data_IF_183792725058
#
_entry.id   IF_183792725058
#
_cell.length_a   1.000
_cell.length_b   1.000
_cell.length_c   1.000
_cell.angle_alpha   90.00
_cell.angle_beta   90.00
_cell.angle_gamma   90.00
#
_symmetry.space_group_name_H-M   'P 1'
#
loop_
_entity.id
_entity.type
_entity.pdbx_description
1 polymer ?
#
# COMPACT_ATOMS: atom_id res chain seq x y z
N UNK A 1 -4.12 -18.44 3.23
CA UNK A 1 -3.68 -17.17 3.84
C UNK A 1 -2.80 -16.80 3.32
N UNK A 2 -1.78 -16.09 2.45
CA UNK A 2 -0.88 -15.57 1.67
C UNK A 2 0.36 -15.43 2.62
N UNK A 3 0.61 -16.21 3.59
CA UNK A 3 1.41 -16.35 4.53
C UNK A 3 3.07 -15.30 3.79
N UNK A 4 3.31 -15.95 3.19
CA UNK A 4 4.57 -15.70 1.66
C UNK A 4 4.59 -14.13 1.26
N UNK A 5 3.10 -13.56 0.76
CA UNK A 5 3.27 -12.31 1.04
C UNK A 5 3.20 -11.45 1.62
N UNK A 6 2.72 -11.79 2.86
CA UNK A 6 2.67 -10.67 4.37
C UNK A 6 4.18 -10.44 4.44
N UNK A 7 4.76 -11.55 4.41
CA UNK A 7 6.43 -11.85 4.76
C UNK A 7 7.65 -10.98 4.04
N UNK A 8 7.28 -11.17 2.67
CA UNK A 8 7.81 -10.67 1.22
C UNK A 8 7.65 -8.94 1.39
N UNK A 9 6.21 -8.50 1.97
CA UNK A 9 6.17 -6.98 1.86
C UNK A 9 6.67 -6.33 3.20
N UNK A 10 7.27 -7.03 4.55
CA UNK A 10 7.59 -6.63 5.28
C UNK A 10 8.86 -6.48 5.50
N UNK A 11 9.58 -7.62 4.86
CA UNK A 11 11.13 -7.54 4.43
C UNK A 11 11.40 -6.39 3.56
N UNK A 12 10.46 -6.48 2.44
CA UNK A 12 10.73 -5.43 1.45
C UNK A 12 10.65 -3.79 2.24
N UNK A 13 9.59 -3.62 2.94
CA UNK A 13 9.72 -2.08 3.68
C UNK A 13 11.04 -1.94 4.67
N UNK A 14 11.21 -2.98 5.18
CA UNK A 14 12.01 -3.05 6.65
C UNK A 14 13.55 -2.54 5.69
N UNK A 15 14.01 -3.44 4.50
CA UNK A 15 14.80 -2.91 3.99
C UNK A 15 15.55 -1.75 2.87
N UNK A 16 13.51 -0.98 2.66
CA UNK A 16 13.89 0.41 2.05
C UNK A 16 13.19 1.08 2.47
N UNK A 17 12.86 1.43 3.87
CA UNK A 17 11.92 2.16 4.78
C UNK A 17 11.98 3.95 4.30
N UNK A 18 13.36 4.37 4.09
CA UNK A 18 13.96 5.83 3.02
C UNK A 18 13.01 5.94 2.19
N UNK A 19 12.30 4.79 1.19
CA UNK A 19 11.48 4.91 -0.37
C UNK A 19 9.89 4.82 0.38
N UNK A 20 10.22 3.94 1.00
CA UNK A 20 8.32 3.83 1.58
C UNK A 20 7.46 4.41 1.99
N UNK A 21 8.77 5.37 3.33
CA UNK A 21 8.20 6.64 3.97
C UNK A 21 7.93 7.60 3.06
N UNK A 22 9.03 8.15 1.97
CA UNK A 22 9.13 8.72 1.01
C UNK A 22 7.89 8.70 0.67
N UNK A 23 7.20 7.80 0.13
CA UNK A 23 6.15 7.58 -0.99
C UNK A 23 5.03 7.68 0.28
N UNK A 24 4.55 7.14 0.93
CA UNK A 24 3.72 6.94 1.72
C UNK A 24 3.31 8.43 2.72
N UNK A 25 4.29 9.06 3.52
CA UNK A 25 4.35 10.26 4.04
C UNK A 25 4.57 11.74 3.28
N UNK A 26 4.76 11.29 2.08
CA UNK A 26 4.67 12.54 0.87
C UNK A 26 3.19 13.45 1.22
N UNK A 27 3.62 14.83 1.22
CA UNK A 27 2.08 15.83 1.27
C UNK A 27 1.05 15.27 0.39
N UNK A 28 1.87 15.03 -0.71
CA UNK A 28 0.69 14.91 -2.27
C UNK A 28 0.06 13.44 -1.67
N UNK A 29 1.21 12.23 -1.27
CA UNK A 29 -0.05 10.87 -1.06
C UNK A 29 -0.94 10.92 0.14
N UNK A 30 -0.44 11.89 1.17
CA UNK A 30 -1.15 12.18 2.60
C UNK A 30 -2.16 12.86 2.65
N UNK A 31 -2.61 13.93 1.82
CA UNK A 31 -3.64 14.34 1.17
C UNK A 31 -4.59 13.66 0.84
N UNK A 32 -4.52 12.45 0.39
CA UNK A 32 -5.65 11.75 -0.81
C UNK A 32 -5.66 10.25 -0.22
N UNK A 33 -4.78 9.74 0.59
CA UNK A 33 -4.78 8.49 0.98
C UNK A 33 -4.28 8.46 2.33
N UNK A 34 -4.49 6.87 3.02
CA UNK A 34 -3.78 6.51 4.25
C UNK A 34 -3.51 5.21 4.15
N UNK A 35 -2.29 4.40 4.49
CA UNK A 35 -2.43 3.41 4.51
C UNK A 35 -3.34 2.39 5.49
N UNK A 36 -4.61 1.51 4.78
CA UNK A 36 -5.33 0.69 5.75
C UNK A 36 -5.04 -0.40 5.67
N UNK A 37 -5.58 -0.91 6.64
CA UNK A 37 -5.32 -3.05 6.51
C UNK A 37 -5.63 -3.19 7.82
N UNK A 38 -5.70 -4.42 8.39
CA UNK A 38 -5.69 -4.60 9.79
C UNK A 38 -4.61 -4.85 10.40
N UNK A 39 -4.10 -4.23 11.58
CA UNK A 39 -2.73 -4.66 11.86
C UNK A 39 -2.44 -5.16 13.26
N UNK A 40 -1.57 -5.87 13.66
CA UNK A 40 -0.76 -6.64 14.71
C UNK A 40 -1.11 -5.28 16.26
N UNK A 41 -1.21 -5.81 17.16
CA UNK A 41 -0.95 -5.37 18.26
C UNK A 41 0.38 -4.70 18.60
N UNK A 42 1.38 -5.48 18.10
CA UNK A 42 2.94 -5.61 18.51
C UNK A 42 3.87 -5.35 17.23
N UNK A 43 4.32 -4.52 16.68
CA UNK A 43 6.12 -4.98 15.82
C UNK A 43 6.24 -6.69 15.69
N UNK A 44 5.65 -7.27 14.45
CA UNK A 44 6.03 -8.56 14.50
C UNK A 44 7.43 -8.95 14.67
N UNK A 45 7.91 -10.16 15.25
CA UNK A 45 9.24 -10.66 15.67
C UNK A 45 10.25 -10.63 14.72
N UNK A 46 11.05 -10.51 14.99
CA UNK A 46 12.29 -10.30 13.34
C UNK A 46 12.68 -8.31 13.04
N UNK A 47 11.99 -7.92 13.42
CA UNK A 47 11.87 -6.66 13.33
C UNK A 47 12.21 -5.42 14.39
N UNK A 48 13.14 -4.68 14.44
CA UNK A 48 13.01 -3.42 15.51
C UNK A 48 11.94 -2.69 15.78
N UNK A 49 11.42 -2.20 17.24
CA UNK A 49 10.41 -1.88 17.12
C UNK A 49 10.31 0.05 17.01
N UNK A 50 11.54 0.25 17.16
CA UNK A 50 12.40 1.77 17.07
C UNK A 50 12.35 1.78 15.54
N UNK A 51 12.37 0.88 14.54
CA UNK A 51 12.53 1.24 13.34
C UNK A 51 11.49 2.43 12.39
N UNK A 52 11.91 3.26 11.93
CA UNK A 52 10.83 4.16 11.18
C UNK A 52 9.82 3.69 11.10
N UNK A 53 9.81 2.13 9.86
CA UNK A 53 8.68 1.91 9.59
C UNK A 53 7.42 1.13 10.70
N UNK A 54 8.11 0.63 11.44
CA UNK A 54 7.46 0.23 12.48
C UNK A 54 6.40 0.08 12.44
N UNK A 55 5.41 0.85 12.84
CA UNK A 55 4.16 0.87 12.29
C UNK A 55 3.01 0.33 11.06
N UNK A 56 4.03 0.51 10.21
CA UNK A 56 3.75 0.18 8.60
C UNK A 56 3.56 -2.03 8.62
N UNK A 57 5.12 -2.17 9.33
CA UNK A 57 4.97 -3.53 9.79
C UNK A 57 4.34 -4.46 10.35
N UNK A 58 3.41 -3.77 10.85
CA UNK A 58 2.33 -4.40 11.82
C UNK A 58 0.87 -4.55 11.33
N UNK A 59 1.24 -4.06 10.47
CA UNK A 59 -0.31 -4.41 8.77
C UNK A 59 -0.18 -5.51 8.40
N UNK A 60 -1.16 -6.31 7.88
CA UNK A 60 -1.46 -7.74 7.65
C UNK A 60 -1.93 -7.92 5.96
N UNK A 61 -1.97 -6.14 5.56
CA UNK A 61 -2.37 -6.08 3.92
C UNK A 61 -1.93 -4.58 4.39
N UNK A 62 -2.03 -4.28 3.29
CA UNK A 62 -1.60 -2.43 2.72
C UNK A 62 -2.42 -2.39 1.85
N UNK A 63 -3.42 -1.45 1.89
CA UNK A 63 -3.77 -0.85 0.71
C UNK A 63 -4.51 0.49 0.56
N UNK A 64 -4.81 1.38 0.23
CA UNK A 64 -5.44 2.69 0.19
C UNK A 64 -6.56 2.67 -0.58
N UNK A 65 -7.69 3.54 -0.26
CA UNK A 65 -8.98 3.90 -0.31
C UNK A 65 -9.13 5.64 -0.96
N UNK A 66 -9.78 5.75 -1.99
CA UNK A 66 -10.56 7.26 -2.51
C UNK A 66 -11.60 7.24 -2.23
N UNK A 67 -12.27 7.69 -1.64
CA UNK A 67 -13.75 7.86 -1.30
C UNK A 67 -14.20 9.09 -2.28
N UNK A 68 -14.73 8.67 -3.31
CA UNK A 68 -15.60 9.47 -4.23
C UNK A 68 -16.79 9.68 -3.65
N UNK A 69 -16.84 11.29 -4.16
CA UNK A 69 -18.58 11.95 -3.91
C UNK A 69 -19.19 11.60 -4.52
N UNK A 70 -20.30 11.21 -4.13
CA UNK A 70 -22.00 11.43 -4.64
C UNK A 70 -22.12 12.36 -5.75
N UNK A 71 -22.58 11.49 -7.06
CA UNK A 71 -22.83 12.07 -8.31
C UNK A 71 -21.63 12.63 -9.18
N UNK A 72 -20.54 11.83 -8.52
CA UNK A 72 -18.86 12.18 -9.83
C UNK A 72 -19.18 11.46 -10.90
N UNK A 73 -20.36 10.63 -10.88
CA UNK A 73 -20.60 9.89 -12.19
C UNK A 73 -21.86 10.54 -13.11
N UNK A 74 -21.91 11.68 -12.90
CA UNK A 74 -22.82 12.46 -13.54
C UNK A 74 -22.14 13.52 -14.82
N UNK A 75 -21.04 13.53 -14.47
CA UNK A 75 -19.59 14.00 -15.31
C UNK A 75 -18.80 13.15 -15.38
N UNK A 76 -18.75 12.39 -16.81
CA UNK A 76 -17.78 11.41 -16.94
C UNK A 76 -16.18 11.99 -17.32
N UNK A 77 -15.94 13.24 -17.59
CA UNK A 77 -15.07 13.90 -18.38
C UNK A 77 -14.17 13.82 -16.83
N UNK A 78 -15.23 14.90 -15.86
CA UNK A 78 -14.52 14.96 -14.27
C UNK A 78 -13.95 13.55 -13.96
N UNK A 79 -14.97 12.49 -13.73
CA UNK A 79 -14.69 11.25 -13.16
C UNK A 79 -13.37 11.19 -14.18
N UNK A 80 -13.16 10.56 -15.06
CA UNK A 80 -12.10 10.12 -15.80
C UNK A 80 -11.04 10.84 -15.39
N UNK A 81 -11.35 11.94 -15.52
CA UNK A 81 -9.58 13.26 -14.44
C UNK A 81 -9.29 12.87 -13.52
N UNK A 82 -10.26 12.76 -12.43
CA UNK A 82 -9.82 12.63 -11.19
C UNK A 82 -9.26 11.37 -10.95
N UNK A 83 -9.64 10.13 -11.46
CA UNK A 83 -9.85 8.40 -11.38
C UNK A 83 -7.89 8.61 -12.46
N UNK A 84 -7.61 9.09 -13.16
CA UNK A 84 -6.30 9.21 -13.64
C UNK A 84 -5.42 9.81 -12.66
N UNK A 85 -5.82 11.22 -12.00
CA UNK A 85 -4.76 11.75 -11.27
C UNK A 85 -4.62 11.17 -9.94
N UNK A 86 -5.46 10.60 -9.36
CA UNK A 86 -5.44 9.51 -8.34
C UNK A 86 -4.79 8.64 -8.34
N UNK A 87 -4.65 7.43 -9.53
CA UNK A 87 -4.20 6.57 -9.90
C UNK A 87 -2.57 6.56 -10.57
N UNK A 88 -2.36 7.63 -10.77
CA UNK A 88 -1.06 8.09 -11.07
C UNK A 88 -0.30 8.35 -10.11
N UNK A 89 -1.31 9.26 -8.54
CA UNK A 89 -0.39 9.67 -7.41
C UNK A 89 -0.36 8.33 -6.60
N UNK A 90 -1.49 7.05 -6.77
CA UNK A 90 -0.88 5.76 -6.04
C UNK A 90 0.25 5.00 -6.83
N UNK A 91 0.58 4.97 -7.88
CA UNK A 91 1.48 4.30 -8.63
C UNK A 91 3.07 3.97 -7.95
N UNK A 92 3.80 5.53 -7.26
CA UNK A 92 4.45 4.72 -6.89
C UNK A 92 4.27 3.42 -5.76
N UNK A 93 3.47 3.66 -5.42
CA UNK A 93 3.04 2.55 -3.73
C UNK A 93 2.62 1.17 -4.54
N UNK A 94 2.09 1.43 -5.65
CA UNK A 94 1.31 -0.33 -6.12
C UNK A 94 3.11 -0.68 -7.02
N UNK A 95 3.98 0.20 -7.61
CA UNK A 95 5.52 -0.04 -8.11
C UNK A 95 6.09 -0.57 -6.78
N UNK A 96 6.00 -0.27 -5.67
CA UNK A 96 6.55 -0.74 -4.58
C UNK A 96 6.61 -1.83 -3.93
N UNK A 97 4.81 -1.93 -3.93
CA UNK A 97 4.75 -3.67 -3.55
C UNK A 97 5.33 -4.72 -4.75
N UNK A 98 4.93 -4.01 -5.82
CA UNK A 98 5.18 -4.94 -7.01
C UNK A 98 6.59 -5.37 -6.88
N UNK A 99 7.69 -4.62 -6.78
CA UNK A 99 9.33 -4.81 -6.26
C UNK A 99 8.72 -6.18 -5.37
N UNK A 100 8.21 -5.71 -3.93
CA UNK A 100 8.01 -6.29 -2.99
C UNK A 100 7.84 -8.29 -3.42
N UNK A 101 6.67 -7.94 -4.56
CA UNK A 101 6.35 -9.47 -5.06
C UNK A 101 6.89 -10.35 -6.10
N UNK A 102 8.02 -9.44 -6.20
CA UNK A 102 8.95 -10.00 -7.56
C UNK A 102 8.93 -11.18 -7.73
N UNK A 103 8.13 -12.26 -7.96
CA UNK A 103 8.10 -13.70 -8.39
C UNK A 103 7.67 -14.66 -7.72
N UNK A 104 6.57 -13.47 -6.96
CA UNK A 104 5.44 -14.50 -6.29
C UNK A 104 4.43 -14.55 -7.51
N UNK A 105 4.14 -15.56 -7.42
CA UNK A 105 2.95 -16.23 -8.16
C UNK A 105 1.48 -16.39 -7.46
N UNK A 106 0.56 -16.31 -7.93
CA UNK A 106 -0.68 -16.29 -7.26
C UNK A 106 -1.41 -17.66 -7.50
N UNK A 107 -1.46 -18.30 -6.24
CA UNK A 107 -2.67 -19.92 -6.39
C UNK A 107 -3.40 -19.98 -7.64
N UNK A 108 -2.88 -20.66 -8.16
CA UNK A 108 -4.50 -21.01 -9.29
C UNK A 108 -5.98 -20.96 -8.94
N UNK A 109 -6.77 -20.63 -8.91
CA UNK A 109 -7.89 -21.43 -8.75
C UNK A 109 -8.32 -22.73 -9.15
N UNK A 110 -8.70 -23.34 -7.98
CA UNK A 110 -9.20 -24.56 -8.62
C UNK A 110 -10.54 -24.64 -9.60
N UNK A 111 -10.24 -25.74 -10.69
CA UNK A 111 -11.18 -25.81 -11.56
C UNK A 111 -12.06 -26.74 -11.01
#
# INVERSE_FOLDING_TARGET
MFKDVTYRIREYIHGHEEEFLGIVESPEFTAHFRIMGTSLKNVPKGYPSDCPAAEYLKYKSWFVEYHLKDGVFDDLERFVKIAGEMYLLIKPFNDFLNRALDGFVMPERPI
#
